data_IF_355224257136
#
_entry.id   IF_355224257136
#
_cell.length_a   1.000
_cell.length_b   1.000
_cell.length_c   1.000
_cell.angle_alpha   90.00
_cell.angle_beta   90.00
_cell.angle_gamma   90.00
#
_symmetry.space_group_name_H-M   'P 1'
#
loop_
_entity.id
_entity.type
_entity.pdbx_description
1 polymer ?
#
# COMPACT_ATOMS: atom_id res chain seq x y z
N UNK A 1 7.62 -29.22 -32.93
CA UNK A 1 7.68 -29.20 -32.09
C UNK A 1 8.50 -28.91 -30.84
N UNK A 2 9.52 -28.54 -31.09
CA UNK A 2 10.84 -28.20 -29.70
C UNK A 2 10.15 -26.67 -29.35
N UNK A 3 9.97 -25.68 -30.80
CA UNK A 3 10.12 -24.65 -30.65
C UNK A 3 8.50 -23.59 -30.27
N UNK A 4 7.96 -24.94 -30.23
CA UNK A 4 6.11 -24.57 -29.99
C UNK A 4 6.51 -24.25 -28.14
N UNK A 5 6.87 -25.82 -28.06
CA UNK A 5 6.77 -26.07 -26.11
C UNK A 5 7.06 -25.07 -25.91
N UNK A 6 9.00 -24.32 -25.87
CA UNK A 6 9.33 -23.35 -25.82
C UNK A 6 8.91 -22.30 -25.41
N UNK A 7 8.05 -21.48 -26.21
CA UNK A 7 7.18 -20.44 -26.56
C UNK A 7 5.99 -20.58 -25.87
N UNK A 8 5.35 -21.57 -25.87
CA UNK A 8 4.50 -22.14 -24.71
C UNK A 8 4.67 -21.08 -23.41
N UNK A 9 5.71 -22.40 -22.92
CA UNK A 9 6.69 -22.32 -21.34
C UNK A 9 6.96 -20.85 -21.39
N UNK A 10 7.88 -20.15 -22.26
CA UNK A 10 7.65 -18.76 -22.17
C UNK A 10 6.63 -17.83 -21.74
N UNK A 11 5.89 -17.94 -22.41
CA UNK A 11 4.35 -17.14 -22.38
C UNK A 11 3.84 -17.76 -21.15
N UNK A 12 3.68 -18.99 -20.56
CA UNK A 12 3.18 -19.13 -19.05
C UNK A 12 4.28 -18.44 -18.25
N UNK A 13 5.22 -18.46 -18.53
CA UNK A 13 6.43 -17.77 -17.02
C UNK A 13 6.40 -16.17 -17.22
N UNK A 14 6.27 -15.60 -18.16
CA UNK A 14 5.55 -14.49 -18.76
C UNK A 14 4.27 -13.69 -17.56
N UNK A 15 2.82 -14.87 -18.09
CA UNK A 15 1.57 -14.40 -17.37
C UNK A 15 1.98 -14.84 -15.81
N UNK A 16 2.59 -15.91 -15.58
CA UNK A 16 3.01 -16.17 -14.18
C UNK A 16 3.57 -15.11 -13.15
N UNK A 17 4.98 -14.50 -14.24
CA UNK A 17 5.24 -13.33 -13.44
C UNK A 17 4.54 -12.10 -13.31
N UNK A 18 3.63 -11.63 -14.11
CA UNK A 18 2.88 -10.95 -14.19
C UNK A 18 1.89 -10.97 -13.23
N UNK A 19 1.19 -12.17 -13.45
CA UNK A 19 0.15 -12.37 -12.04
C UNK A 19 0.67 -11.93 -10.49
N UNK A 20 2.11 -12.98 -10.42
CA UNK A 20 2.79 -12.60 -9.35
C UNK A 20 3.31 -11.08 -8.65
N UNK A 21 4.07 -10.44 -9.51
CA UNK A 21 4.26 -8.78 -9.73
C UNK A 21 2.66 -8.09 -9.09
N UNK A 22 1.41 -8.52 -9.22
CA UNK A 22 -0.04 -7.83 -9.33
C UNK A 22 -0.26 -8.40 -7.80
N UNK A 23 -0.28 -9.79 -7.42
CA UNK A 23 -0.43 -10.29 -5.90
C UNK A 23 0.77 -9.42 -4.87
N UNK A 24 1.80 -9.45 -5.57
CA UNK A 24 3.05 -8.83 -4.66
C UNK A 24 2.62 -7.17 -4.15
N UNK A 25 2.12 -6.35 -5.85
CA UNK A 25 1.64 -5.09 -5.18
C UNK A 25 0.48 -5.01 -4.03
N UNK A 26 -0.67 -5.84 -4.49
CA UNK A 26 -1.48 -5.88 -3.56
C UNK A 26 -1.36 -6.12 -2.09
N UNK A 27 -0.57 -7.13 -1.82
CA UNK A 27 0.30 -7.37 -0.38
C UNK A 27 0.39 -6.24 0.02
N UNK A 28 2.05 -5.21 -0.37
CA UNK A 28 2.31 -4.45 -0.14
C UNK A 28 1.53 -3.18 0.38
N UNK A 29 0.58 -3.33 -0.37
CA UNK A 29 -0.63 -2.21 -0.21
C UNK A 29 -1.15 -2.21 1.50
N UNK A 30 -1.46 -3.50 1.47
CA UNK A 30 -1.87 -3.74 2.90
C UNK A 30 -0.99 -4.01 4.08
N UNK A 31 -0.05 -3.85 3.63
CA UNK A 31 1.44 -3.45 4.95
C UNK A 31 1.15 -2.42 5.21
N UNK A 32 0.99 -2.13 7.11
CA UNK A 32 1.26 -0.56 6.80
C UNK A 32 3.12 -0.23 7.06
N UNK A 33 2.68 0.27 5.66
CA UNK A 33 4.02 1.09 5.71
C UNK A 33 4.11 2.99 5.97
N UNK A 34 4.78 3.38 6.79
CA UNK A 34 5.10 4.17 6.94
C UNK A 34 5.59 4.86 6.30
N UNK A 35 6.11 5.77 5.42
CA UNK A 35 7.48 6.59 4.67
C UNK A 35 7.96 7.50 5.28
N UNK A 36 9.08 7.09 5.81
CA UNK A 36 9.73 8.20 7.01
C UNK A 36 10.59 9.56 6.12
N UNK A 37 9.95 10.02 4.65
CA UNK A 37 10.14 11.00 4.07
C UNK A 37 8.75 11.74 4.01
N UNK A 38 7.70 11.28 4.00
CA UNK A 38 6.46 12.38 4.69
C UNK A 38 6.76 12.79 6.32
N UNK A 39 7.62 12.72 6.88
CA UNK A 39 8.18 13.45 7.55
C UNK A 39 8.81 14.11 7.96
N UNK A 40 9.90 14.59 6.89
CA UNK A 40 10.80 15.91 6.32
C UNK A 40 9.98 16.83 5.86
N UNK A 41 9.10 16.87 6.12
CA UNK A 41 8.64 18.56 5.81
C UNK A 41 8.49 19.36 6.90
N UNK A 42 8.84 20.48 6.30
CA UNK A 42 8.91 21.85 6.96
C UNK A 42 7.45 21.94 7.93
N UNK A 43 7.09 22.27 9.27
CA UNK A 43 6.33 23.07 9.90
C UNK A 43 5.54 21.69 10.06
N UNK A 44 6.16 20.43 10.15
CA UNK A 44 4.96 19.20 10.32
C UNK A 44 5.15 18.95 11.99
N UNK A 45 4.20 18.26 12.41
CA UNK A 45 3.78 18.28 13.83
C UNK A 45 3.98 16.32 13.80
N UNK A 46 5.24 16.10 14.00
CA UNK A 46 5.87 14.77 14.53
C UNK A 46 5.14 14.23 15.28
N UNK A 47 5.33 14.90 16.49
CA UNK A 47 4.59 14.02 17.44
C UNK A 47 3.72 14.40 18.08
N UNK A 48 2.04 13.88 17.29
CA UNK A 48 0.84 13.97 17.00
C UNK A 48 0.64 13.39 18.82
N UNK A 49 -0.81 14.42 19.49
CA UNK A 49 -1.39 13.45 20.33
C UNK A 49 -2.70 12.74 19.07
N UNK A 50 -2.85 13.10 18.04
CA UNK A 50 -4.06 11.78 17.43
C UNK A 50 -3.65 11.08 16.39
N UNK A 51 -2.31 10.72 16.63
CA UNK A 51 -2.00 9.38 16.11
C UNK A 51 -1.56 8.23 16.87
N UNK A 52 -2.72 7.54 16.33
CA UNK A 52 -3.07 6.01 17.20
C UNK A 52 -1.76 5.54 17.75
N UNK A 53 -0.25 5.62 16.91
CA UNK A 53 0.77 4.75 17.23
C UNK A 53 1.25 5.82 18.79
N UNK A 54 1.26 7.02 18.42
CA UNK A 54 1.66 7.79 19.55
C UNK A 54 0.62 7.83 20.86
N UNK A 55 -0.46 7.49 20.86
CA UNK A 55 -1.27 7.25 21.68
C UNK A 55 -1.43 6.09 22.32
N UNK A 56 -0.81 4.90 21.90
CA UNK A 56 -0.92 4.02 22.27
C UNK A 56 1.04 3.45 23.45
N UNK A 57 1.69 4.45 22.94
CA UNK A 57 2.94 4.53 23.64
C UNK A 57 2.76 5.30 25.17
N UNK A 58 1.49 6.34 25.57
CA UNK A 58 2.08 6.90 26.35
C UNK A 58 1.32 5.95 27.51
N UNK A 59 1.88 6.38 28.81
CA UNK A 59 2.17 5.59 30.04
C UNK A 59 0.70 4.99 30.76
N UNK A 60 -0.16 6.37 30.43
CA UNK A 60 -1.66 6.05 30.80
C UNK A 60 -2.99 6.84 30.33
N UNK A 61 -3.88 6.67 30.28
CA UNK A 61 -4.85 7.69 30.11
C UNK A 61 -4.97 8.94 30.58
N UNK A 62 -4.47 9.19 31.48
CA UNK A 62 -4.54 9.93 32.55
C UNK A 62 -3.47 11.18 32.02
N UNK A 63 -2.38 10.75 30.93
CA UNK A 63 -1.60 11.18 30.47
C UNK A 63 -1.59 11.83 28.95
N UNK A 64 -2.15 11.07 28.49
CA UNK A 64 -2.75 11.02 26.96
C UNK A 64 -4.36 12.55 27.31
N UNK A 65 -4.70 12.28 28.35
CA UNK A 65 -6.05 13.02 28.61
C UNK A 65 -5.53 14.73 28.65
N UNK A 66 -4.79 14.51 29.84
CA UNK A 66 -4.03 15.80 30.22
C UNK A 66 -3.16 16.54 28.84
N UNK A 67 -2.56 15.79 28.40
CA UNK A 67 -1.78 16.30 27.07
C UNK A 67 -2.90 17.05 26.47
N UNK A 68 -3.93 16.17 26.02
CA UNK A 68 -4.98 16.77 25.11
C UNK A 68 -5.98 17.92 25.59
N UNK A 69 -6.07 18.00 26.97
CA UNK A 69 -6.73 18.97 27.71
C UNK A 69 -5.98 20.39 28.04
N UNK A 70 -4.24 20.44 27.92
CA UNK A 70 -3.94 21.20 28.03
C UNK A 70 -3.41 22.44 26.67
N UNK A 71 -3.09 21.18 25.84
CA UNK A 71 -3.16 21.79 24.03
C UNK A 71 -4.53 23.29 23.58
N UNK A 72 -3.98 24.05 23.49
CA UNK A 72 -3.93 25.47 23.16
C UNK A 72 -5.44 24.60 22.04
N UNK A 73 -6.29 25.48 21.12
CA UNK A 73 -7.02 25.19 20.21
C UNK A 73 -6.20 25.49 18.74
N UNK A 74 -5.03 26.64 18.54
CA UNK A 74 -4.29 26.32 17.58
C UNK A 74 -3.18 24.79 17.40
N UNK A 75 -2.54 24.85 18.50
CA UNK A 75 -1.64 23.45 18.45
C UNK A 75 -2.48 22.33 18.13
N UNK A 76 -3.78 21.97 18.42
CA UNK A 76 -4.78 20.84 18.27
C UNK A 76 -5.45 21.19 16.65
N UNK A 77 -5.61 22.95 16.21
CA UNK A 77 -5.54 22.32 14.93
C UNK A 77 -4.37 22.05 13.78
N UNK A 78 -3.05 22.70 14.11
CA UNK A 78 -2.18 22.19 13.44
C UNK A 78 -1.96 20.52 13.93
N UNK A 79 -2.06 20.03 14.39
CA UNK A 79 -1.63 18.92 15.19
C UNK A 79 -2.98 17.82 13.81
N UNK A 80 -4.05 18.59 13.67
CA UNK A 80 -4.81 17.86 13.03
C UNK A 80 -4.36 18.01 11.56
N UNK A 81 -4.40 19.22 11.18
CA UNK A 81 -3.70 19.52 9.57
C UNK A 81 -2.70 18.48 9.27
N UNK A 82 -1.50 18.56 10.14
CA UNK A 82 -0.63 17.54 10.18
C UNK A 82 -0.71 16.29 9.94
N UNK A 83 -1.96 15.62 10.75
CA UNK A 83 -2.06 14.25 10.79
C UNK A 83 -3.40 14.20 8.78
N UNK A 84 -3.92 14.80 8.82
CA UNK A 84 -4.55 14.89 7.37
C UNK A 84 -4.13 14.80 6.38
N UNK A 85 -2.64 15.91 6.53
CA UNK A 85 -1.69 16.16 5.11
C UNK A 85 -1.01 14.24 5.38
N UNK A 86 -0.43 14.10 6.41
CA UNK A 86 0.42 12.62 6.28
C UNK A 86 -0.89 11.55 5.91
N UNK A 87 -2.08 11.42 6.75
CA UNK A 87 -2.90 10.32 5.87
C UNK A 87 -3.32 10.78 4.40
N UNK A 88 -3.41 11.82 3.88
CA UNK A 88 -3.83 11.65 2.68
C UNK A 88 -2.36 11.79 1.85
N UNK A 89 -1.12 11.83 2.15
CA UNK A 89 -0.26 10.94 1.31
C UNK A 89 -0.32 9.47 1.10
N UNK A 90 -0.04 8.91 2.48
CA UNK A 90 -0.03 7.81 2.81
C UNK A 90 -1.06 6.67 1.63
N UNK A 91 -2.73 7.55 1.91
CA UNK A 91 -3.20 7.20 0.84
C UNK A 91 -3.46 7.37 -0.60
N UNK A 92 -2.65 8.52 -0.89
CA UNK A 92 -2.75 8.40 -2.01
C UNK A 92 -1.61 7.25 -2.61
N UNK A 93 -0.21 6.70 -2.10
CA UNK A 93 0.50 6.13 -2.17
C UNK A 93 -0.05 4.86 -2.45
N UNK A 94 -0.73 4.30 -1.47
CA UNK A 94 -1.52 3.16 -1.16
C UNK A 94 -2.93 2.85 -2.72
N UNK A 95 -3.35 3.76 -2.56
CA UNK A 95 -4.36 3.90 -4.05
C UNK A 95 -3.45 3.73 -5.16
N UNK A 96 -2.58 4.46 -5.45
CA UNK A 96 -1.67 3.70 -6.49
C UNK A 96 -0.92 2.68 -6.59
N UNK A 97 -0.60 1.92 -5.59
CA UNK A 97 -0.44 0.81 -5.74
C UNK A 97 -0.76 -0.14 -5.91
N UNK A 98 -2.31 0.27 -5.14
CA UNK A 98 -3.06 -0.76 -5.04
C UNK A 98 -4.18 -0.80 -6.61
N UNK A 99 -4.44 0.32 -7.37
CA UNK A 99 -4.74 0.25 -8.61
C UNK A 99 -3.61 -0.90 -9.45
N UNK A 100 -2.07 -0.27 -9.64
CA UNK A 100 -1.17 -1.23 -10.13
C UNK A 100 -1.29 -2.34 -9.64
N UNK A 101 -1.57 -3.09 -8.56
CA UNK A 101 -1.71 -4.39 -8.51
C UNK A 101 -3.50 -5.28 -9.61
N UNK A 102 -3.94 -4.72 -8.88
CA UNK A 102 -5.36 -4.68 -9.86
C UNK A 102 -5.21 -4.98 -10.99
N UNK A 103 -4.44 -4.20 -11.79
CA UNK A 103 -4.31 -4.14 -13.08
C UNK A 103 -3.48 -5.01 -13.32
N UNK A 104 -1.91 -5.62 -12.96
CA UNK A 104 -1.38 -6.46 -13.05
C UNK A 104 -2.16 -8.17 -12.97
N UNK A 105 -2.54 -8.22 -11.54
CA UNK A 105 -3.12 -9.17 -11.41
C UNK A 105 -4.63 -9.75 -12.30
N UNK A 106 -5.20 -8.69 -12.97
CA UNK A 106 -6.17 -9.46 -14.18
C UNK A 106 -5.35 -9.52 -15.23
N UNK A 107 -4.67 -9.04 -15.66
CA UNK A 107 -4.04 -8.94 -17.20
C UNK A 107 -3.28 -10.21 -16.67
N UNK A 108 -2.44 -10.70 -15.45
CA UNK A 108 -1.80 -11.88 -15.65
C UNK A 108 -2.77 -13.23 -15.80
N UNK A 109 -3.87 -13.18 -15.26
CA UNK A 109 -5.34 -13.92 -14.64
C UNK A 109 -5.57 -14.53 -15.82
N UNK A 110 -5.64 -13.33 -16.67
CA UNK A 110 -6.62 -13.45 -18.10
C UNK A 110 -5.56 -14.37 -19.02
N UNK A 111 -4.27 -13.68 -19.05
CA UNK A 111 -3.40 -14.69 -19.49
C UNK A 111 -2.91 -16.02 -19.81
N UNK A 112 -3.17 -16.30 -18.41
CA UNK A 112 -2.99 -17.43 -17.54
C UNK A 112 -4.06 -18.76 -18.48
N UNK A 113 -5.43 -17.73 -18.49
CA UNK A 113 -6.34 -18.99 -18.42
C UNK A 113 -6.32 -19.24 -19.91
N UNK A 114 -5.70 -17.70 -20.74
CA UNK A 114 -6.11 -18.11 -22.27
C UNK A 114 -4.95 -19.06 -22.57
N UNK A 115 -3.80 -19.46 -21.49
CA UNK A 115 -2.86 -19.93 -22.14
C UNK A 115 -3.00 -21.68 -21.63
N UNK A 116 -3.58 -21.75 -20.72
CA UNK A 116 -4.49 -22.63 -20.32
C UNK A 116 -5.18 -23.16 -21.34
N UNK A 117 -6.40 -22.61 -22.05
CA UNK A 117 -7.00 -22.92 -23.04
C UNK A 117 -5.98 -23.60 -23.75
N UNK A 118 -5.15 -22.48 -24.64
CA UNK A 118 -4.55 -23.05 -25.94
C UNK A 118 -3.82 -24.16 -25.54
N UNK A 119 -3.07 -24.36 -24.21
CA UNK A 119 -2.56 -25.85 -24.39
C UNK A 119 -3.42 -26.97 -23.99
N UNK A 120 -4.95 -26.52 -23.63
CA UNK A 120 -6.16 -27.87 -24.01
C UNK A 120 -6.03 -28.02 -25.29
N UNK A 121 -6.29 -27.06 -26.33
CA UNK A 121 -6.39 -27.43 -27.33
C UNK A 121 -5.40 -27.99 -28.60
N UNK A 122 -4.12 -27.16 -28.24
CA UNK A 122 -2.44 -28.30 -28.43
C UNK A 122 -2.37 -29.14 -27.85
N UNK A 123 -2.52 -29.45 -27.06
CA UNK A 123 -2.38 -30.81 -26.35
C UNK A 123 -3.10 -31.62 -25.98
#
# INVERSE_FOLDING_TARGET
MYKRQILYIGFLGIATFMLCDGIARLIFTLVARINSNVYNEPDLITDSVLFFGKISDKASYQVFQNEVLNMTKEEYLNDLLSQIYINSKIANEKHVNYNKGIKWTIIGFIALVVMFLIGIYLY
#
